data_IF_052146414857
#
_entry.id   IF_052146414857
#
_cell.length_a   1.000
_cell.length_b   1.000
_cell.length_c   1.000
_cell.angle_alpha   90.00
_cell.angle_beta   90.00
_cell.angle_gamma   90.00
#
_symmetry.space_group_name_H-M   'P 1'
#
loop_
_entity.id
_entity.type
_entity.pdbx_description
1 polymer ?
#
# COMPACT_ATOMS: atom_id res chain seq x y z
N UNK A 1 26.82 -2.72 -10.13
CA UNK A 1 25.79 -1.75 -9.75
C UNK A 1 26.17 -1.65 -8.17
N UNK A 2 26.07 -0.22 -7.55
CA UNK A 2 26.33 0.23 -6.39
C UNK A 2 25.61 0.28 -5.19
N UNK A 3 25.39 0.34 -4.16
CA UNK A 3 24.18 0.19 -3.18
C UNK A 3 23.24 0.84 -3.33
N UNK A 4 24.00 2.18 -3.51
CA UNK A 4 23.33 3.65 -3.57
C UNK A 4 22.44 3.56 -5.07
N UNK A 5 22.93 3.19 -6.24
CA UNK A 5 22.21 3.03 -7.30
C UNK A 5 21.16 1.71 -7.03
N UNK A 6 21.34 0.74 -6.53
CA UNK A 6 20.08 -0.18 -6.33
C UNK A 6 19.49 0.54 -5.40
N UNK A 7 19.29 1.47 -3.98
CA UNK A 7 18.45 2.00 -3.43
C UNK A 7 17.62 3.40 -4.60
N UNK A 8 18.11 3.80 -5.23
CA UNK A 8 17.72 4.64 -6.23
C UNK A 8 16.90 4.04 -8.00
N UNK A 9 17.36 2.65 -7.80
CA UNK A 9 16.46 1.76 -8.68
C UNK A 9 15.04 1.10 -7.87
N UNK A 10 15.16 0.72 -6.54
CA UNK A 10 14.20 0.73 -5.77
C UNK A 10 13.36 2.29 -5.77
N UNK A 11 13.97 3.19 -5.37
CA UNK A 11 13.11 4.51 -5.07
C UNK A 11 12.32 4.70 -6.59
N UNK A 12 12.60 4.56 -7.64
CA UNK A 12 12.30 4.82 -9.05
C UNK A 12 10.61 3.79 -9.04
N UNK A 13 11.19 2.68 -9.05
CA UNK A 13 9.97 1.15 -8.95
C UNK A 13 8.83 1.64 -7.93
N UNK A 14 9.56 1.85 -6.62
CA UNK A 14 8.68 2.05 -5.90
C UNK A 14 7.26 3.23 -5.63
N UNK A 15 7.75 4.24 -6.37
CA UNK A 15 7.28 5.59 -6.52
C UNK A 15 6.77 5.43 -7.94
N UNK A 16 7.07 4.77 -8.96
CA UNK A 16 6.15 4.67 -9.75
C UNK A 16 4.70 3.58 -9.77
N UNK A 17 4.96 2.89 -8.84
CA UNK A 17 3.82 1.54 -8.42
C UNK A 17 2.99 2.62 -7.53
N UNK A 18 3.53 3.26 -6.66
CA UNK A 18 2.32 4.22 -5.55
C UNK A 18 1.68 5.29 -6.40
N UNK A 19 2.30 6.14 -7.40
CA UNK A 19 1.75 7.23 -7.92
C UNK A 19 0.86 6.78 -9.73
N UNK A 20 0.77 4.91 -9.81
CA UNK A 20 0.33 4.37 -10.56
C UNK A 20 1.37 4.75 -12.28
N UNK A 21 2.10 5.45 -11.81
CA UNK A 21 2.66 5.82 -12.83
C UNK A 21 2.65 5.89 -14.47
N UNK A 22 2.29 4.85 -14.84
CA UNK A 22 2.30 3.78 -16.00
C UNK A 22 0.84 3.93 -16.88
N UNK A 23 0.12 4.20 -15.75
CA UNK A 23 -1.52 3.99 -16.44
C UNK A 23 -1.95 5.11 -16.76
N UNK A 24 -1.87 6.17 -16.95
CA UNK A 24 -2.25 7.09 -17.93
C UNK A 24 -1.23 7.80 -18.90
N UNK A 25 -1.72 8.04 -20.15
CA UNK A 25 -0.38 8.35 -21.14
C UNK A 25 0.85 7.51 -21.32
N UNK A 26 0.60 6.37 -21.10
CA UNK A 26 2.27 5.74 -21.32
C UNK A 26 3.13 5.74 -22.30
N UNK A 27 2.63 6.17 -23.47
CA UNK A 27 3.65 6.01 -24.27
C UNK A 27 4.88 7.76 -24.30
N UNK A 28 3.86 8.59 -23.67
CA UNK A 28 4.24 10.01 -23.39
C UNK A 28 5.36 9.61 -22.27
N UNK A 29 4.90 8.86 -21.14
CA UNK A 29 5.82 9.01 -20.19
C UNK A 29 7.29 7.59 -20.66
N UNK A 30 6.86 6.85 -21.30
CA UNK A 30 7.81 5.43 -22.27
C UNK A 30 8.94 6.31 -22.88
N UNK A 31 8.42 7.40 -23.37
CA UNK A 31 9.02 8.59 -24.52
C UNK A 31 10.07 8.97 -23.26
N UNK A 32 9.75 9.28 -22.22
CA UNK A 32 10.25 10.37 -21.50
C UNK A 32 11.17 9.91 -19.93
N UNK A 33 10.79 8.69 -20.12
CA UNK A 33 12.04 7.59 -19.62
C UNK A 33 12.79 7.29 -20.72
N UNK A 34 13.21 6.58 -21.40
CA UNK A 34 13.53 6.80 -22.65
C UNK A 34 14.72 7.83 -22.73
N UNK A 35 14.66 9.13 -22.74
CA UNK A 35 14.80 10.26 -22.94
C UNK A 35 15.65 10.21 -21.40
N UNK A 36 15.51 10.11 -20.51
CA UNK A 36 15.94 10.48 -19.28
C UNK A 36 17.14 9.33 -18.89
N UNK A 37 17.16 8.07 -19.63
CA UNK A 37 18.02 7.30 -19.31
C UNK A 37 18.96 7.23 -20.32
N UNK A 38 19.02 8.26 -21.77
CA UNK A 38 20.23 7.90 -22.26
C UNK A 38 21.08 8.55 -21.75
N UNK A 39 22.56 8.30 -22.34
CA UNK A 39 23.62 8.55 -22.07
C UNK A 39 23.81 7.93 -20.46
N UNK A 40 23.41 7.83 -19.61
CA UNK A 40 23.27 7.77 -18.06
C UNK A 40 23.67 6.37 -17.93
N UNK A 41 24.70 6.04 -16.59
CA UNK A 41 25.21 4.85 -16.22
C UNK A 41 24.66 4.74 -14.91
N UNK A 42 23.58 5.33 -14.31
CA UNK A 42 23.24 5.10 -12.47
C UNK A 42 22.23 5.56 -13.11
N UNK A 43 20.81 4.72 -11.91
CA UNK A 43 19.77 5.36 -11.53
C UNK A 43 19.74 6.53 -10.79
N UNK A 44 20.81 6.72 -10.32
CA UNK A 44 20.39 7.90 -9.58
C UNK A 44 21.08 9.70 -10.74
N UNK A 45 21.75 9.12 -11.51
CA UNK A 45 21.76 10.39 -12.51
C UNK A 45 19.82 10.02 -13.31
N UNK A 46 19.92 9.13 -13.69
CA UNK A 46 18.53 9.09 -14.41
C UNK A 46 17.22 9.61 -13.93
N UNK A 47 17.31 9.02 -12.21
CA UNK A 47 16.06 9.79 -11.61
C UNK A 47 16.67 11.75 -11.32
N UNK A 48 17.53 12.23 -11.81
CA UNK A 48 17.58 13.33 -11.41
C UNK A 48 17.75 13.89 -12.80
N UNK A 49 17.20 13.22 -14.04
CA UNK A 49 16.95 13.60 -15.59
C UNK A 49 15.65 13.41 -15.22
N UNK A 50 14.75 12.57 -14.99
CA UNK A 50 13.51 12.42 -14.81
C UNK A 50 12.27 13.18 -13.96
N UNK A 51 13.04 13.76 -12.74
CA UNK A 51 12.87 14.71 -11.78
C UNK A 51 12.72 16.14 -12.51
N UNK A 52 13.00 16.69 -13.70
CA UNK A 52 12.95 17.70 -14.66
C UNK A 52 12.16 17.72 -15.67
N UNK A 53 11.41 16.42 -15.94
CA UNK A 53 10.86 16.20 -17.16
C UNK A 53 9.65 16.80 -16.75
N UNK A 54 8.73 16.94 -18.19
CA UNK A 54 7.25 17.73 -17.31
C UNK A 54 6.23 16.55 -16.70
N UNK A 55 6.60 15.29 -16.06
CA UNK A 55 6.22 14.42 -16.07
C UNK A 55 6.84 13.70 -14.63
N UNK A 56 7.25 14.58 -13.92
CA UNK A 56 8.22 13.79 -12.93
C UNK A 56 7.71 13.03 -12.06
N UNK A 57 9.13 11.79 -11.50
CA UNK A 57 8.38 10.64 -10.35
C UNK A 57 8.47 10.87 -9.22
N UNK A 58 7.15 12.29 -8.56
CA UNK A 58 7.55 12.47 -7.14
C UNK A 58 6.16 12.00 -6.55
N UNK A 59 6.59 11.18 -5.15
CA UNK A 59 5.81 11.31 -4.40
C UNK A 59 5.65 12.37 -2.94
N UNK A 60 4.83 13.05 -2.83
CA UNK A 60 4.38 14.57 -2.34
C UNK A 60 3.43 13.96 -1.20
N UNK A 61 3.29 14.73 0.14
CA UNK A 61 2.80 14.81 0.97
C UNK A 61 1.40 14.39 0.44
N UNK A 62 0.96 14.90 -0.44
CA UNK A 62 -0.49 15.25 -1.20
C UNK A 62 -0.70 14.20 -1.69
N UNK A 63 0.58 13.33 -2.26
CA UNK A 63 -0.11 12.42 -3.12
C UNK A 63 -0.22 11.06 -1.92
N UNK A 64 0.58 11.11 -1.05
CA UNK A 64 0.11 10.14 0.19
C UNK A 64 -1.25 9.96 1.22
N UNK A 65 -1.36 11.22 1.56
CA UNK A 65 -2.89 11.35 2.17
C UNK A 65 -3.34 11.39 0.84
N UNK A 66 -3.68 11.59 -0.68
CA UNK A 66 -4.72 10.66 -1.15
C UNK A 66 -4.57 9.52 -1.23
N UNK A 67 -3.65 8.18 -1.42
CA UNK A 67 -3.59 7.31 -1.49
C UNK A 67 -3.93 6.76 0.19
N UNK A 68 -3.94 7.42 1.28
CA UNK A 68 -4.28 6.97 2.72
C UNK A 68 -5.89 6.93 2.74
N UNK A 69 -5.98 8.62 2.12
CA UNK A 69 -7.66 9.12 2.42
C UNK A 69 -8.59 8.95 1.31
N UNK A 70 -8.21 8.42 0.38
CA UNK A 70 -8.70 7.64 -0.66
C UNK A 70 -9.05 6.54 -1.03
N UNK A 71 -10.45 5.57 -1.46
CA UNK A 71 -10.27 4.85 -2.06
C UNK A 71 -9.62 4.42 -3.47
N UNK A 72 -8.79 4.21 -2.91
CA UNK A 72 -7.14 3.48 -4.07
C UNK A 72 -8.07 2.75 -4.55
N UNK A 73 -7.39 2.54 -5.84
CA UNK A 73 -8.02 1.51 -6.99
C UNK A 73 -7.26 -0.22 -6.07
N UNK A 74 -7.61 -1.41 -6.04
CA UNK A 74 -7.30 -2.54 -5.89
C UNK A 74 -5.74 -2.38 -6.76
N UNK A 75 -5.70 -2.34 -7.91
CA UNK A 75 -4.15 -2.14 -8.35
C UNK A 75 -3.03 -1.06 -7.76
N UNK A 76 -3.27 -0.60 -6.90
CA UNK A 76 -2.65 0.76 -6.25
C UNK A 76 -2.45 -0.12 -4.62
N UNK A 77 -3.47 -0.66 -4.36
CA UNK A 77 -3.58 -1.05 -2.79
C UNK A 77 -2.72 -2.05 -2.48
N UNK A 78 -2.35 -3.15 -3.10
CA UNK A 78 -1.48 -4.35 -2.86
C UNK A 78 0.03 -3.61 -2.43
N UNK A 79 0.35 -3.32 -4.28
CA UNK A 79 1.46 -2.94 -4.32
C UNK A 79 2.26 -1.66 -2.75
N UNK A 80 0.91 -0.62 -2.20
CA UNK A 80 1.20 -0.10 -1.39
C UNK A 80 1.66 -0.33 0.10
N UNK A 81 0.66 -1.57 0.36
CA UNK A 81 0.50 -2.35 1.62
C UNK A 81 1.62 -3.22 1.44
N UNK A 82 2.45 -3.99 0.18
CA UNK A 82 3.84 -4.62 -0.08
C UNK A 82 5.29 -3.34 0.40
N UNK A 83 5.15 -2.37 0.16
CA UNK A 83 5.82 -1.64 0.88
C UNK A 83 5.51 -0.96 2.49
N UNK A 84 4.38 -0.99 3.42
CA UNK A 84 3.99 -1.04 4.23
C UNK A 84 4.20 -2.13 5.49
N UNK A 85 4.24 -3.34 4.22
CA UNK A 85 4.52 -4.41 5.28
C UNK A 85 5.95 -5.89 4.83
N UNK A 86 7.17 -4.68 5.09
CA UNK A 86 8.28 -5.28 4.37
C UNK A 86 8.61 -7.10 4.78
N UNK A 87 8.50 -6.89 6.02
CA UNK A 87 8.88 -8.29 6.90
C UNK A 87 8.05 -9.51 6.52
N UNK A 88 6.54 -9.45 5.39
CA UNK A 88 6.54 -10.57 4.80
C UNK A 88 6.73 -11.30 4.47
N UNK A 89 6.87 -12.87 3.74
CA UNK A 89 7.60 -13.60 2.86
C UNK A 89 6.34 -13.56 1.75
N UNK A 90 6.69 -12.62 0.85
CA UNK A 90 6.30 -12.22 -1.17
C UNK A 90 6.83 -13.65 -1.22
N UNK A 91 7.77 -14.15 -1.19
CA UNK A 91 8.03 -14.98 -2.19
C UNK A 91 7.78 -16.86 -2.11
N UNK A 92 6.98 -16.56 -1.01
CA UNK A 92 6.63 -18.68 -0.44
C UNK A 92 5.61 -18.12 0.08
N UNK A 93 4.82 -16.94 0.45
CA UNK A 93 3.14 -16.99 0.75
C UNK A 93 2.86 -16.13 0.03
N UNK A 94 1.15 -16.24 -0.46
CA UNK A 94 0.34 -15.68 -1.29
C UNK A 94 -0.47 -14.76 -0.24
N UNK A 95 -0.17 -13.97 -0.35
CA UNK A 95 -1.32 -12.98 0.21
C UNK A 95 -2.60 -12.21 0.32
N UNK A 96 -3.32 -12.05 0.15
CA UNK A 96 -4.95 -11.58 -0.08
C UNK A 96 -4.98 -10.37 0.76
N UNK A 97 -5.60 -8.92 0.33
CA UNK A 97 -6.31 -7.68 0.93
C UNK A 97 -7.42 -8.17 1.62
N UNK A 98 -7.27 -7.48 3.05
CA UNK A 98 -8.21 -8.24 4.13
C UNK A 98 -8.81 -6.44 4.39
N UNK A 99 -10.01 -6.59 5.07
CA UNK A 99 -10.62 -5.77 5.51
C UNK A 99 -10.55 -5.56 6.97
N UNK A 100 -9.71 -4.92 7.64
CA UNK A 100 -9.60 -4.89 8.42
C UNK A 100 -10.36 -5.25 9.94
N UNK A 101 -11.52 -4.05 9.50
CA UNK A 101 -12.79 -3.87 10.13
C UNK A 101 -13.94 -4.24 8.58
N UNK A 102 -14.79 -5.35 9.36
CA UNK A 102 -15.57 -5.93 7.71
C UNK A 102 -15.94 -4.65 6.69
N UNK A 103 -16.09 -4.62 6.07
CA UNK A 103 -16.99 -3.65 4.70
C UNK A 103 -18.19 -3.55 5.20
N UNK A 104 -18.86 -4.88 5.46
CA UNK A 104 -20.34 -4.99 5.87
C UNK A 104 -20.60 -4.09 6.96
N UNK A 105 -19.77 -3.98 7.99
CA UNK A 105 -20.43 -2.73 8.48
C UNK A 105 -20.46 -1.54 8.35
N UNK A 106 -19.92 -0.95 7.51
CA UNK A 106 -19.81 0.50 6.83
C UNK A 106 -20.64 1.04 5.96
N UNK A 107 -22.42 1.08 6.53
CA UNK A 107 -23.67 1.38 6.34
C UNK A 107 -24.32 1.88 7.12
N UNK A 108 -25.71 2.19 7.17
CA UNK A 108 -26.43 3.09 6.97
C UNK A 108 -27.16 1.76 8.43
N UNK A 109 -27.11 -0.14 8.25
CA UNK A 109 -27.35 -0.36 9.15
C UNK A 109 -26.91 -0.68 10.26
N UNK A 110 -25.66 -0.59 10.39
CA UNK A 110 -24.91 -0.41 11.77
C UNK A 110 -24.91 1.25 12.30
N UNK A 111 -26.03 1.50 13.04
CA UNK A 111 -26.35 2.71 14.41
C UNK A 111 -25.04 2.98 15.12
N UNK A 112 -24.41 1.89 15.21
CA UNK A 112 -23.16 2.35 16.05
C UNK A 112 -21.60 3.10 15.47
N UNK A 113 -21.96 2.84 13.95
CA UNK A 113 -20.60 4.12 13.34
C UNK A 113 -21.59 4.84 12.97
N UNK A 114 -20.70 6.38 13.38
CA UNK A 114 -20.53 7.54 12.66
C UNK A 114 -20.65 7.44 11.13
N UNK A 115 -22.23 8.37 10.99
CA UNK A 115 -22.39 8.12 9.47
C UNK A 115 -21.16 8.66 8.55
N UNK A 116 -20.19 9.88 9.16
CA UNK A 116 -19.38 10.31 8.01
C UNK A 116 -18.11 8.84 7.78
N UNK A 117 -17.65 8.06 8.92
CA UNK A 117 -17.24 6.81 8.67
C UNK A 117 -17.95 5.68 7.22
N UNK A 118 -18.82 5.82 6.83
CA UNK A 118 -19.57 5.22 5.90
C UNK A 118 -19.01 4.51 4.85
N UNK A 119 -18.50 5.87 4.48
CA UNK A 119 -16.82 5.53 3.07
C UNK A 119 -15.48 5.21 3.40
N UNK A 120 -15.22 4.79 4.43
CA UNK A 120 -14.47 4.66 5.42
C UNK A 120 -13.57 2.59 4.91
N UNK A 121 -14.80 2.21 4.57
CA UNK A 121 -14.95 0.81 4.36
C UNK A 121 -14.09 0.49 3.58
N UNK A 122 -13.14 1.02 2.18
CA UNK A 122 -12.58 0.66 1.82
C UNK A 122 -10.88 1.79 1.20
N UNK A 123 -10.90 2.53 2.94
CA UNK A 123 -9.77 3.45 2.87
C UNK A 123 -8.45 2.19 2.90
N UNK A 124 -7.46 3.14 2.74
CA UNK A 124 -6.27 2.42 2.89
C UNK A 124 -5.76 1.50 4.23
N UNK A 125 -6.31 2.34 5.46
CA UNK A 125 -5.73 2.58 6.94
C UNK A 125 -6.78 1.37 7.43
N UNK A 126 -7.85 1.02 6.79
CA UNK A 126 -9.22 -0.03 7.23
C UNK A 126 -8.31 -1.32 6.10
N UNK A 127 -7.23 -1.36 5.75
CA UNK A 127 -6.74 -2.73 4.90
C UNK A 127 -5.62 -3.19 5.53
N UNK A 128 -5.23 -4.68 5.00
CA UNK A 128 -4.42 -5.43 5.56
C UNK A 128 -3.70 -6.39 4.30
N UNK A 129 -3.27 -6.84 4.92
CA UNK A 129 -2.35 -8.28 3.58
C UNK A 129 -2.57 -9.60 4.95
N UNK A 130 -3.34 -10.47 4.91
CA UNK A 130 -3.48 -11.55 5.49
C UNK A 130 -3.06 -13.02 4.47
N UNK A 131 -2.60 -14.07 5.05
CA UNK A 131 -2.69 -15.06 4.32
C UNK A 131 -3.77 -15.83 3.60
N UNK A 132 -3.87 -16.28 2.68
CA UNK A 132 -5.41 -16.96 2.45
C UNK A 132 -6.05 -18.12 3.62
N UNK A 133 -5.39 -18.95 4.46
CA UNK A 133 -5.62 -19.20 4.76
C UNK A 133 -6.26 -18.36 6.38
N UNK A 134 -5.62 -17.82 7.17
CA UNK A 134 -5.94 -16.88 7.74
C UNK A 134 -7.35 -15.73 7.46
N UNK A 135 -7.24 -15.64 6.09
CA UNK A 135 -8.35 -14.26 5.79
C UNK A 135 -9.52 -15.37 5.33
N UNK A 136 -9.33 -16.42 4.84
CA UNK A 136 -10.92 -17.50 5.54
C UNK A 136 -11.46 -17.79 6.56
N UNK A 137 -10.28 -17.66 7.97
CA UNK A 137 -10.66 -17.54 9.19
C UNK A 137 -11.34 -16.68 9.59
N UNK A 138 -11.04 -15.57 9.47
CA UNK A 138 -11.54 -13.83 9.34
C UNK A 138 -12.68 -13.96 8.96
N UNK A 139 -12.91 -13.86 8.03
CA UNK A 139 -13.97 -13.73 7.25
C UNK A 139 -14.66 -11.88 7.58
N UNK A 140 -15.93 -11.94 8.07
CA UNK A 140 -16.54 -10.67 8.63
C UNK A 140 -16.18 -10.11 10.17
N UNK A 141 -15.70 -11.46 10.62
CA UNK A 141 -15.17 -11.02 12.12
C UNK A 141 -14.78 -10.17 12.41
N UNK A 142 -15.52 -9.17 13.72
CA UNK A 142 -14.24 -8.46 14.64
C UNK A 142 -12.99 -8.02 14.54
N UNK A 143 -12.32 -7.67 14.17
CA UNK A 143 -10.74 -7.27 14.52
C UNK A 143 -10.53 -8.06 16.05
N UNK A 144 -11.27 -7.44 16.76
CA UNK A 144 -10.39 -7.86 18.00
C UNK A 144 -11.31 -8.67 18.65
N UNK A 145 -12.51 -9.98 18.02
CA UNK A 145 -12.57 -10.90 18.38
C UNK A 145 -12.00 -11.76 17.55
N UNK A 146 -11.76 -11.83 16.55
CA UNK A 146 -10.20 -12.66 15.80
C UNK A 146 -9.65 -12.77 16.37
N UNK A 147 -8.63 -11.13 16.50
CA UNK A 147 -7.31 -11.40 17.31
C UNK A 147 -7.00 -12.14 18.18
N UNK A 148 -8.48 -12.27 19.51
CA UNK A 148 -8.45 -12.52 20.50
C UNK A 148 -8.73 -14.16 20.54
N UNK A 149 -9.27 -15.31 19.27
CA UNK A 149 -9.15 -16.19 18.86
C UNK A 149 -7.85 -16.79 18.17
N UNK A 150 -7.75 -16.00 17.52
CA UNK A 150 -5.89 -16.59 17.05
C UNK A 150 -5.05 -15.99 17.65
N UNK A 151 -4.61 -15.25 18.75
CA UNK A 151 -3.50 -15.47 19.59
C UNK A 151 -4.21 -15.16 21.14
N UNK A 152 -3.23 -16.46 21.79
CA UNK A 152 -2.95 -16.78 23.53
C UNK A 152 -3.43 -15.81 24.43
N UNK A 153 -2.37 -15.07 24.02
CA UNK A 153 -1.57 -13.72 24.92
C UNK A 153 -2.24 -12.59 24.28
N UNK A 154 -2.02 -11.74 25.54
CA UNK A 154 -2.34 -10.24 24.80
C UNK A 154 -1.15 -9.63 24.13
N UNK A 155 0.44 -10.27 24.51
CA UNK A 155 1.57 -9.42 23.82
C UNK A 155 1.49 -10.05 22.41
N UNK A 156 1.14 -11.05 22.00
CA UNK A 156 0.98 -11.67 20.54
C UNK A 156 0.08 -10.56 19.82
N UNK A 157 -1.47 -10.30 20.24
CA UNK A 157 -1.97 -9.73 20.11
C UNK A 157 -1.24 -7.96 19.19
N UNK A 158 -0.68 -7.48 20.35
CA UNK A 158 -0.18 -5.93 20.10
C UNK A 158 1.43 -5.99 19.87
N UNK A 159 1.82 -7.24 19.22
CA UNK A 159 2.52 -7.25 18.62
C UNK A 159 2.25 -6.95 16.89
N UNK A 160 1.37 -7.94 16.87
CA UNK A 160 0.44 -8.23 15.60
C UNK A 160 -0.33 -6.95 15.24
N UNK A 161 -0.48 -6.16 16.00
CA UNK A 161 -1.37 -4.76 15.95
C UNK A 161 0.12 -3.69 15.27
N UNK A 162 1.03 -3.79 16.05
CA UNK A 162 2.26 -2.85 15.65
C UNK A 162 2.87 -3.16 14.37
N UNK A 163 2.65 -4.56 13.34
CA UNK A 163 3.52 -5.22 12.45
C UNK A 163 2.24 -5.01 11.51
N UNK A 164 0.99 -4.78 11.66
CA UNK A 164 -0.28 -4.75 10.91
C UNK A 164 -0.97 -3.26 10.57
N UNK A 165 -1.50 -3.03 11.52
CA UNK A 165 -2.69 -2.33 12.03
C UNK A 165 -1.51 -0.56 11.26
N UNK A 166 -1.74 0.27 10.39
CA UNK A 166 -1.55 1.76 10.73
C UNK A 166 -2.54 1.92 11.51
N UNK A 167 -2.16 2.18 13.01
CA UNK A 167 -2.98 2.79 14.41
C UNK A 167 -3.00 4.24 13.82
N UNK A 168 -4.29 4.42 13.00
CA UNK A 168 -4.09 6.11 13.50
C UNK A 168 -4.68 6.52 15.15
N UNK A 169 -3.69 7.57 15.29
CA UNK A 169 -3.11 7.80 16.82
C UNK A 169 -4.80 8.10 17.76
#
# INVERSE_FOLDING_TARGET
>A
MNKNDEEQALKFVRSAQITSYFTPSTDTKLSIIARSMKDVQTFEQFNRNLAKETSPLKITNDTIEEEVMCSSSDAKVFPILQILYPHLDYKNTTFHIDHIYPKSKFNEKNKKLNKDFYKWGNHLFNLQLLEGAENSAKKDKDPEIWLKEEYKNQQAIEEYKKETILTLP
#
